data_IF_211594563269
#
_entry.id   IF_211594563269
#
_cell.length_a   1.000
_cell.length_b   1.000
_cell.length_c   1.000
_cell.angle_alpha   90.00
_cell.angle_beta   90.00
_cell.angle_gamma   90.00
#
_symmetry.space_group_name_H-M   'P 1'
#
loop_
_entity.id
_entity.type
_entity.pdbx_description
1 polymer ?
#
# COMPACT_ATOMS: atom_id res chain seq x y z
N UNK A 1 11.01 20.04 -4.13
CA UNK A 1 11.02 18.97 -5.06
C UNK A 1 12.02 17.81 -4.10
N UNK A 2 11.22 16.74 -3.64
CA UNK A 2 11.63 15.28 -2.75
C UNK A 2 13.28 15.76 -3.63
N UNK A 3 14.42 14.77 -2.81
CA UNK A 3 15.42 14.09 -3.39
C UNK A 3 15.13 13.29 -4.47
N UNK A 4 14.22 12.42 -4.56
CA UNK A 4 14.00 11.53 -5.53
C UNK A 4 13.26 12.13 -6.51
N UNK A 5 12.59 12.86 -7.11
CA UNK A 5 12.44 13.57 -8.53
C UNK A 5 10.65 12.90 -8.34
N UNK A 6 10.18 12.93 -7.51
CA UNK A 6 8.47 13.19 -7.05
C UNK A 6 7.96 14.43 -6.79
N UNK A 7 6.43 14.64 -7.16
CA UNK A 7 5.67 15.78 -6.78
C UNK A 7 5.16 15.64 -4.80
N UNK A 8 5.58 16.25 -4.12
CA UNK A 8 5.00 16.10 -2.93
C UNK A 8 3.78 17.07 -2.65
N UNK A 9 3.71 17.45 -3.48
CA UNK A 9 2.72 18.74 -3.32
C UNK A 9 1.59 18.34 -3.31
N UNK A 10 0.60 18.84 -1.95
CA UNK A 10 -0.85 18.34 -1.96
C UNK A 10 -1.42 18.93 -2.76
N UNK A 11 -3.09 19.02 -2.55
CA UNK A 11 -3.87 19.34 -3.57
C UNK A 11 -4.93 20.36 -2.15
N UNK A 12 -4.16 21.48 -2.01
CA UNK A 12 -4.76 22.42 -1.00
C UNK A 12 -6.32 23.15 -1.02
N UNK A 13 -6.25 23.03 -2.37
CA UNK A 13 -8.10 23.55 -2.73
C UNK A 13 -9.39 22.30 -2.36
N UNK A 14 -8.76 21.16 -1.84
CA UNK A 14 -9.65 20.14 -1.48
C UNK A 14 -9.36 20.23 0.41
N UNK A 15 -10.18 20.37 0.84
CA UNK A 15 -10.13 20.58 2.32
C UNK A 15 -10.48 18.88 3.33
N UNK A 16 -10.73 18.23 2.58
CA UNK A 16 -11.27 16.99 3.30
C UNK A 16 -9.96 16.24 3.47
N UNK A 17 -10.25 15.39 4.64
CA UNK A 17 -8.94 14.27 5.52
C UNK A 17 -8.65 13.88 4.24
N UNK A 18 -6.96 12.90 4.43
CA UNK A 18 -6.56 12.43 3.50
C UNK A 18 -6.01 11.13 4.28
N UNK A 19 -6.53 10.11 3.32
CA UNK A 19 -6.04 8.59 3.67
C UNK A 19 -4.72 7.79 2.39
N UNK A 20 -3.49 8.20 3.32
CA UNK A 20 -2.28 8.19 1.67
C UNK A 20 -2.31 6.18 1.94
N UNK A 21 -2.18 5.68 0.71
CA UNK A 21 -2.08 4.26 0.18
C UNK A 21 -0.68 4.09 -0.52
N UNK A 22 0.00 3.10 0.22
CA UNK A 22 0.99 3.21 -0.60
C UNK A 22 0.69 1.54 -0.97
N UNK A 23 0.75 1.11 -2.58
CA UNK A 23 0.93 -0.18 -2.94
C UNK A 23 2.02 -0.47 -3.76
N UNK A 24 2.76 -1.54 -2.75
CA UNK A 24 4.23 -2.14 -3.07
C UNK A 24 4.25 -3.22 -3.52
N UNK A 25 3.91 -3.50 -4.91
CA UNK A 25 3.64 -4.24 -5.50
C UNK A 25 5.12 -5.08 -6.07
N UNK A 26 5.40 -6.59 -6.25
CA UNK A 26 6.35 -7.16 -6.56
C UNK A 26 6.29 -7.16 -8.56
N UNK A 27 7.49 -6.73 -8.73
CA UNK A 27 7.61 -7.26 -10.70
C UNK A 27 8.70 -8.58 -10.76
N UNK A 28 9.28 -8.96 -9.49
CA UNK A 28 10.07 -9.87 -9.94
C UNK A 28 9.96 -11.01 -10.89
N UNK A 29 10.91 -11.54 -11.27
CA UNK A 29 10.75 -12.97 -12.78
C UNK A 29 9.81 -13.36 -12.13
N UNK A 30 9.27 -14.27 -10.65
CA UNK A 30 8.33 -15.06 -10.53
C UNK A 30 6.96 -14.19 -10.91
N UNK A 31 6.84 -13.31 -11.33
CA UNK A 31 5.30 -12.31 -11.23
C UNK A 31 5.02 -12.70 -12.94
N UNK A 32 6.08 -13.08 -13.74
CA UNK A 32 5.42 -13.07 -15.44
C UNK A 32 4.09 -14.12 -15.52
N UNK A 33 4.08 -13.55 -16.85
CA UNK A 33 2.49 -14.24 -17.17
C UNK A 33 1.51 -14.12 -16.59
N UNK A 34 0.55 -15.26 -16.12
CA UNK A 34 -0.73 -14.74 -15.63
C UNK A 34 -0.57 -14.08 -14.12
N UNK A 35 0.26 -14.47 -13.22
CA UNK A 35 0.62 -13.22 -12.02
C UNK A 35 0.68 -12.08 -12.33
N UNK A 36 1.43 -11.11 -13.46
CA UNK A 36 1.33 -9.95 -13.26
C UNK A 36 0.39 -9.34 -14.20
N UNK A 37 -0.50 -10.05 -15.14
CA UNK A 37 -2.13 -9.58 -15.65
C UNK A 37 -3.15 -9.75 -14.96
N UNK A 38 -3.39 -11.02 -13.96
CA UNK A 38 -4.45 -10.73 -12.87
C UNK A 38 -3.77 -9.57 -12.12
N UNK A 39 -2.55 -8.85 -11.06
CA UNK A 39 -2.36 -7.95 -10.63
C UNK A 39 -2.66 -6.93 -11.20
N UNK A 40 -2.27 -6.90 -12.57
CA UNK A 40 -3.21 -5.43 -13.55
C UNK A 40 -4.65 -5.04 -13.29
N UNK A 41 -5.01 -6.80 -13.84
CA UNK A 41 -6.65 -6.30 -13.85
C UNK A 41 -7.23 -6.14 -12.20
N UNK A 42 -6.49 -6.47 -11.67
CA UNK A 42 -6.86 -6.07 -10.55
C UNK A 42 -6.14 -4.76 -9.96
N UNK A 43 -5.78 -4.06 -10.07
CA UNK A 43 -5.16 -2.82 -10.07
C UNK A 43 -6.60 -1.87 -11.01
N UNK A 44 -6.44 -2.34 -12.07
CA UNK A 44 -7.19 -1.46 -13.13
C UNK A 44 -8.84 -1.42 -12.01
N UNK A 45 -9.66 -2.64 -11.79
CA UNK A 45 -10.18 -2.96 -10.97
C UNK A 45 -10.73 -1.63 -9.73
N UNK A 46 -9.34 -1.57 -9.33
CA UNK A 46 -9.09 -0.62 -7.96
C UNK A 46 -9.36 0.87 -8.13
N UNK A 47 -9.02 0.98 -9.14
CA UNK A 47 -8.87 2.50 -10.17
C UNK A 47 -10.44 2.50 -10.30
N UNK A 48 -11.22 1.98 -10.93
CA UNK A 48 -13.09 1.71 -11.35
C UNK A 48 -13.57 2.08 -9.53
N UNK A 49 -13.55 1.28 -8.96
CA UNK A 49 -14.11 0.96 -7.70
C UNK A 49 -14.08 2.96 -7.04
N UNK A 50 -12.59 2.67 -6.79
CA UNK A 50 -12.55 4.31 -6.24
C UNK A 50 -13.23 5.70 -6.87
N UNK A 51 -12.95 5.34 -8.16
CA UNK A 51 -13.41 6.99 -8.94
C UNK A 51 -15.69 6.78 -8.92
N UNK A 52 -15.56 5.28 -8.42
CA UNK A 52 -17.03 5.40 -7.90
C UNK A 52 -17.89 6.04 -6.84
N UNK A 53 -17.22 6.07 -6.25
CA UNK A 53 -17.21 6.82 -4.58
C UNK A 53 -16.87 8.09 -4.46
N UNK A 54 -17.83 8.57 -4.00
CA UNK A 54 -17.62 10.29 -4.45
C UNK A 54 -16.88 10.79 -3.42
N UNK A 55 -16.52 9.95 -2.31
CA UNK A 55 -15.64 10.80 -1.31
C UNK A 55 -14.62 10.37 -1.18
N UNK A 56 -14.27 8.90 -1.16
CA UNK A 56 -12.86 8.35 -1.35
C UNK A 56 -12.07 8.63 -2.32
N UNK A 57 -12.60 8.78 -3.78
CA UNK A 57 -12.36 9.37 -4.76
C UNK A 57 -11.69 11.17 -4.49
N UNK A 58 -11.94 11.59 -3.46
CA UNK A 58 -11.12 13.00 -3.26
C UNK A 58 -10.37 13.03 -1.92
N UNK A 59 -10.42 11.91 -1.19
CA UNK A 59 -9.79 11.87 0.05
C UNK A 59 -8.95 10.76 0.33
N UNK A 60 -8.76 9.28 -0.42
CA UNK A 60 -8.10 8.15 -0.97
C UNK A 60 -6.99 9.13 -1.94
N UNK A 61 -5.78 8.78 -1.42
CA UNK A 61 -4.79 9.35 -2.33
C UNK A 61 -3.51 8.07 -2.14
N UNK A 62 -3.26 7.84 -3.53
CA UNK A 62 -2.42 6.07 -3.64
C UNK A 62 -1.32 6.96 -4.30
N UNK A 63 0.17 5.77 -4.08
CA UNK A 63 0.53 5.63 -5.27
C UNK A 63 1.28 4.30 -5.08
N UNK A 64 1.83 3.72 -6.47
CA UNK A 64 2.15 2.55 -6.42
C UNK A 64 3.62 2.68 -7.15
N UNK A 65 4.58 2.07 -5.80
CA UNK A 65 5.41 1.28 -6.01
C UNK A 65 5.84 -0.11 -6.81
N UNK A 66 6.58 -0.48 -7.90
CA UNK A 66 7.12 -1.28 -7.82
C UNK A 66 8.19 -1.89 -7.57
N UNK A 67 8.46 -2.98 -7.48
CA UNK A 67 9.89 -3.64 -6.91
C UNK A 67 10.41 -4.94 -7.35
N UNK A 68 11.53 -5.10 -7.93
CA UNK A 68 12.43 -5.97 -8.58
C UNK A 68 13.59 -5.97 -7.98
N UNK A 69 14.71 -5.72 -9.22
CA UNK A 69 16.26 -5.81 -9.10
C UNK A 69 16.21 -4.52 -8.05
N UNK A 70 15.42 -3.27 -8.56
CA UNK A 70 15.26 -2.11 -7.87
C UNK A 70 13.70 -1.59 -7.81
N UNK A 71 13.84 -0.91 -6.71
CA UNK A 71 12.15 0.28 -6.52
C UNK A 71 12.25 1.35 -7.30
N UNK A 72 11.05 0.95 -7.82
CA UNK A 72 10.41 2.50 -9.02
C UNK A 72 9.06 2.80 -8.47
N UNK A 73 9.14 3.96 -8.20
CA UNK A 73 7.44 4.45 -8.19
C UNK A 73 7.01 4.85 -9.61
N UNK A 74 6.21 3.90 -10.33
CA UNK A 74 5.34 4.00 -11.46
C UNK A 74 3.85 4.92 -11.29
N UNK A 75 3.97 5.34 -9.91
CA UNK A 75 2.73 6.33 -9.88
C UNK A 75 2.76 6.94 -8.35
N UNK A 76 3.32 8.63 -8.52
CA UNK A 76 3.48 9.29 -7.48
C UNK A 76 2.05 9.58 -6.58
N UNK A 77 2.36 9.22 -5.35
CA UNK A 77 1.33 10.11 -4.56
C UNK A 77 0.31 11.07 -5.40
N UNK A 78 -1.06 10.53 -5.17
CA UNK A 78 -2.19 11.46 -6.29
C UNK A 78 -3.04 11.21 -5.72
N UNK A 79 -4.11 11.89 -5.76
CA UNK A 79 -5.85 11.39 -5.67
C UNK A 79 -6.56 10.89 -6.22
N UNK A 80 -7.06 9.74 -5.92
CA UNK A 80 -7.44 8.48 -6.42
C UNK A 80 -8.18 9.17 -7.46
N UNK A 81 -9.17 10.23 -7.66
CA UNK A 81 -9.95 10.80 -9.13
C UNK A 81 -9.27 10.51 -9.90
N UNK A 82 -7.38 11.11 -9.97
CA UNK A 82 -6.64 11.29 -10.57
C UNK A 82 -6.03 9.92 -11.43
N UNK A 83 -6.11 8.87 -10.69
CA UNK A 83 -5.59 7.90 -11.22
C UNK A 83 -5.65 7.04 -12.70
N UNK A 84 -4.40 6.58 -13.06
CA UNK A 84 -4.90 6.32 -14.38
C UNK A 84 -4.08 4.56 -14.15
N UNK A 85 -4.82 3.76 -14.99
CA UNK A 85 -4.51 2.75 -14.84
C UNK A 85 -2.46 2.34 -15.42
N UNK A 86 -1.89 1.43 -14.94
CA UNK A 86 -0.20 1.95 -15.23
C UNK A 86 -0.08 0.32 -16.05
N UNK A 87 1.08 0.04 -16.89
CA UNK A 87 1.50 -0.95 -16.82
C UNK A 87 2.27 -1.68 -16.08
N UNK A 88 1.93 -2.93 -15.53
CA UNK A 88 3.43 -3.89 -14.48
C UNK A 88 4.43 -4.53 -15.21
N UNK A 89 5.48 -4.52 -15.12
CA UNK A 89 6.37 -5.27 -16.13
C UNK A 89 7.26 -6.31 -15.30
N UNK A 90 7.32 -7.91 -15.40
CA UNK A 90 7.57 -8.31 -14.39
C UNK A 90 9.22 -9.03 -15.05
N UNK A 91 10.08 -8.81 -14.34
CA UNK A 91 11.75 -8.57 -14.01
C UNK A 91 12.69 -8.44 -13.23
N UNK A 92 13.78 -9.30 -13.07
CA UNK A 92 14.39 -9.48 -11.99
C UNK A 92 14.24 -9.92 -11.25
N UNK A 93 14.72 -9.61 -10.16
CA UNK A 93 15.11 -10.10 -8.89
C UNK A 93 14.14 -9.56 -7.81
N UNK A 94 14.07 -10.16 -6.41
CA UNK A 94 12.84 -9.71 -5.49
C UNK A 94 13.31 -8.57 -4.61
N UNK A 95 14.36 -7.41 -4.88
CA UNK A 95 14.60 -6.41 -3.81
C UNK A 95 13.58 -5.94 -2.74
N UNK A 96 13.06 -6.39 -2.30
CA UNK A 96 11.92 -6.55 -1.37
C UNK A 96 12.20 -5.15 -0.10
N UNK A 97 13.74 -4.96 0.45
CA UNK A 97 14.19 -3.69 0.98
C UNK A 97 13.69 -2.45 0.42
N UNK A 98 14.50 -2.74 -0.99
CA UNK A 98 14.37 -1.74 -1.44
C UNK A 98 12.73 -0.87 -1.71
N UNK A 99 12.04 -1.87 -1.79
CA UNK A 99 10.76 -1.56 -2.05
C UNK A 99 9.79 -0.88 -0.34
N UNK A 100 10.36 -1.47 0.32
CA UNK A 100 10.17 -1.15 1.44
C UNK A 100 10.46 0.28 2.16
N UNK A 101 12.17 0.49 1.82
CA UNK A 101 12.30 1.77 2.42
C UNK A 101 11.61 3.17 1.22
N UNK A 102 11.73 2.75 0.11
CA UNK A 102 11.09 3.61 -0.63
C UNK A 102 9.28 4.17 -0.73
N UNK A 103 9.06 3.02 0.07
CA UNK A 103 7.13 3.15 0.35
C UNK A 103 7.21 3.98 1.82
N UNK A 104 8.53 3.48 2.62
CA UNK A 104 8.37 4.76 3.77
C UNK A 104 8.70 5.63 3.68
N UNK A 105 9.74 6.29 2.63
CA UNK A 105 9.76 7.16 2.14
C UNK A 105 8.83 8.17 1.47
N UNK A 106 8.03 7.44 0.68
CA UNK A 106 6.72 8.48 -0.06
C UNK A 106 5.98 8.87 1.38
N UNK A 107 5.91 7.68 2.29
CA UNK A 107 5.03 8.14 3.33
C UNK A 107 5.13 8.73 4.06
N UNK A 108 5.86 9.37 4.44
CA UNK A 108 6.51 10.01 5.44
C UNK A 108 6.82 11.70 4.71
N UNK A 109 7.43 11.39 3.93
CA UNK A 109 6.99 12.94 2.56
C UNK A 109 5.44 13.18 2.75
N UNK A 110 4.41 12.75 2.20
CA UNK A 110 3.72 12.59 2.51
C UNK A 110 2.72 13.85 3.75
N UNK A 111 2.75 13.18 4.94
CA UNK A 111 2.70 13.45 6.12
C UNK A 111 3.00 14.39 6.27
N UNK A 112 4.39 15.24 5.86
CA UNK A 112 4.75 15.87 6.37
C UNK A 112 4.25 17.06 5.03
N UNK A 113 3.90 16.81 4.13
CA UNK A 113 3.61 17.67 3.57
C UNK A 113 1.64 18.25 4.04
N UNK A 114 1.06 16.80 4.35
CA UNK A 114 -0.15 17.17 5.06
C UNK A 114 -0.26 18.42 6.20
N UNK A 115 0.98 18.05 6.83
CA UNK A 115 1.09 18.68 7.85
C UNK A 115 1.68 20.44 7.99
N UNK A 116 2.37 20.49 6.69
CA UNK A 116 2.70 21.72 6.17
C UNK A 116 1.32 22.43 6.02
N UNK A 117 1.01 21.94 4.89
CA UNK A 117 -0.55 22.11 4.45
C UNK A 117 -1.93 22.48 5.31
N UNK A 118 -1.39 22.22 6.75
CA UNK A 118 -2.58 22.33 7.95
C UNK A 118 -3.91 20.65 7.05
N UNK A 119 -3.53 20.40 6.51
CA UNK A 119 -4.49 18.86 6.38
C UNK A 119 -4.70 17.54 7.46
N UNK A 120 -6.03 17.53 7.61
CA UNK A 120 -6.05 16.32 8.47
C UNK A 120 -5.55 14.82 7.43
N UNK A 121 -5.46 13.85 8.18
CA UNK A 121 -4.76 12.77 7.56
C UNK A 121 -5.26 11.45 8.65
N UNK A 122 -5.68 10.52 7.95
CA UNK A 122 -5.81 8.93 8.61
C UNK A 122 -4.42 8.48 8.57
N UNK A 123 -3.95 7.79 9.46
CA UNK A 123 -3.12 6.76 9.11
C UNK A 123 -2.92 6.15 7.85
N UNK A 124 -1.43 6.18 7.14
CA UNK A 124 -1.04 6.00 5.84
C UNK A 124 -1.35 4.33 5.82
N UNK A 125 -1.55 3.49 4.85
CA UNK A 125 -1.21 2.28 4.38
C UNK A 125 -0.68 2.16 3.73
N UNK A 126 0.19 1.16 4.42
CA UNK A 126 1.35 -0.22 3.15
C UNK A 126 0.47 -0.45 3.16
N UNK A 127 0.66 -1.86 1.20
CA UNK A 127 0.06 -2.66 1.00
C UNK A 127 1.46 -3.32 0.31
N UNK A 128 1.91 -4.83 0.89
CA UNK A 128 2.83 -5.40 0.33
C UNK A 128 1.97 -6.21 -0.82
N UNK A 129 2.17 -6.81 -1.72
CA UNK A 129 1.83 -7.74 -2.91
C UNK A 129 2.96 -8.56 -3.16
N UNK A 130 3.15 -9.66 -3.06
CA UNK A 130 4.35 -10.22 -3.55
C UNK A 130 3.99 -11.83 -3.96
N UNK A 131 4.71 -12.41 -4.78
CA UNK A 131 4.17 -13.89 -5.02
C UNK A 131 5.56 -14.65 -4.27
N UNK A 132 6.77 -14.34 -4.17
CA UNK A 132 8.50 -14.57 -3.98
C UNK A 132 8.83 -14.89 -2.42
N UNK A 133 9.93 -14.57 -2.63
CA UNK A 133 11.20 -14.59 -1.71
C UNK A 133 11.60 -13.22 -1.81
N UNK A 134 11.26 -12.88 -0.66
CA UNK A 134 12.74 -11.40 -0.68
C UNK A 134 13.95 -12.24 -0.64
N UNK A 135 14.78 -11.22 -1.27
CA UNK A 135 16.30 -11.52 -0.99
C UNK A 135 16.80 -11.01 -0.04
N UNK A 136 17.47 -11.30 0.66
CA UNK A 136 17.71 -11.22 2.52
C UNK A 136 19.14 -9.99 2.17
N UNK A 137 19.48 -9.38 1.07
CA UNK A 137 20.42 -8.03 1.28
C UNK A 137 19.64 -7.15 2.60
N UNK A 138 19.97 -6.44 3.08
CA UNK A 138 19.46 -5.14 3.51
C UNK A 138 17.74 -5.47 4.63
N UNK A 139 17.06 -6.72 3.53
CA UNK A 139 15.98 -7.20 4.82
C UNK A 139 15.72 -7.12 6.09
N UNK A 140 16.58 -7.33 6.58
CA UNK A 140 16.55 -6.92 8.13
C UNK A 140 16.42 -5.55 8.75
N UNK A 141 17.26 -4.52 7.91
CA UNK A 141 17.06 -3.53 8.48
C UNK A 141 15.90 -2.78 7.85
N UNK A 142 15.34 -3.05 6.73
CA UNK A 142 14.31 -2.78 5.79
C UNK A 142 12.87 -2.99 6.97
N UNK A 143 12.75 -4.55 7.66
CA UNK A 143 12.19 -4.92 8.45
C UNK A 143 11.85 -4.24 9.73
N UNK A 144 13.30 -3.66 10.20
CA UNK A 144 13.10 -2.91 11.66
C UNK A 144 12.96 -1.75 11.05
N UNK A 145 12.91 -1.21 10.44
CA UNK A 145 12.77 0.34 10.17
C UNK A 145 11.35 0.15 9.88
N UNK A 146 10.33 -0.62 8.97
CA UNK A 146 8.92 -0.91 8.91
C UNK A 146 8.28 -0.92 10.57
N UNK A 147 8.51 -2.21 11.37
CA UNK A 147 8.49 -2.10 12.66
C UNK A 147 8.02 -0.97 13.44
N UNK A 148 9.45 -0.14 13.14
CA UNK A 148 9.24 1.06 14.57
C UNK A 148 8.37 2.03 13.26
N UNK A 149 8.01 1.97 12.29
CA UNK A 149 7.15 3.11 11.81
C UNK A 149 5.65 2.38 11.85
N UNK A 150 5.69 1.08 12.12
CA UNK A 150 4.39 0.31 12.46
C UNK A 150 3.97 0.67 14.14
N UNK A 151 5.08 0.61 14.78
CA UNK A 151 4.72 0.72 16.25
C UNK A 151 4.44 1.74 16.69
N UNK A 152 5.00 2.86 16.36
CA UNK A 152 4.79 4.39 16.50
C UNK A 152 3.51 5.00 15.90
N UNK A 153 2.86 3.99 15.13
CA UNK A 153 1.36 3.89 14.86
C UNK A 153 1.73 5.34 13.52
N UNK A 154 2.88 4.99 13.25
CA UNK A 154 2.71 5.65 11.69
C UNK A 154 2.66 5.33 10.22
N UNK A 155 2.41 4.08 10.51
CA UNK A 155 1.46 3.40 9.27
C UNK A 155 1.29 2.04 9.38
N UNK A 156 0.09 1.94 8.76
CA UNK A 156 -0.68 0.51 8.89
C UNK A 156 -0.48 -0.38 7.40
N UNK A 157 0.26 -1.63 8.33
CA UNK A 157 0.99 -2.76 7.20
C UNK A 157 -0.29 -3.82 6.67
N UNK A 158 -0.31 -4.28 5.64
CA UNK A 158 -1.03 -5.31 5.04
C UNK A 158 0.20 -5.94 3.82
N UNK A 159 0.65 -7.18 4.53
CA UNK A 159 1.30 -7.58 3.86
C UNK A 159 0.62 -8.94 3.22
N UNK A 160 0.29 -9.58 1.68
CA UNK A 160 -0.40 -10.31 1.13
C UNK A 160 0.33 -10.83 0.51
N UNK A 161 0.06 -12.16 0.08
CA UNK A 161 1.00 -13.24 -0.06
C UNK A 161 0.57 -14.27 -1.41
N UNK A 162 0.92 -14.02 -2.59
CA UNK A 162 -0.24 -14.91 -3.64
C UNK A 162 0.85 -16.29 -4.36
N UNK A 163 0.44 -17.22 -4.18
CA UNK A 163 0.16 -18.48 -4.59
C UNK A 163 1.61 -19.23 -3.38
N UNK A 164 2.56 -20.19 -4.64
CA UNK A 164 2.96 -21.22 -3.72
C UNK A 164 4.54 -20.83 -3.24
N UNK A 165 4.79 -20.01 -3.72
CA UNK A 165 6.15 -19.95 -3.78
C UNK A 165 6.89 -19.00 -2.35
N UNK A 166 5.35 -17.68 -1.85
CA UNK A 166 5.76 -16.84 -0.95
C UNK A 166 6.30 -17.65 0.44
N UNK A 167 7.45 -16.63 0.32
CA UNK A 167 7.75 -17.26 2.20
C UNK A 167 6.89 -16.42 3.37
N UNK A 168 6.27 -17.33 4.00
CA UNK A 168 5.00 -16.71 4.92
C UNK A 168 6.07 -16.27 5.93
N UNK A 169 7.11 -17.13 6.28
CA UNK A 169 8.17 -16.82 7.39
C UNK A 169 8.63 -15.13 7.30
N UNK A 170 8.94 -15.13 6.36
CA UNK A 170 9.52 -14.03 6.07
C UNK A 170 8.64 -13.04 5.94
N UNK A 171 7.49 -13.06 5.28
CA UNK A 171 6.67 -12.04 5.18
C UNK A 171 5.84 -11.42 6.33
N UNK A 172 5.55 -12.88 7.24
CA UNK A 172 5.11 -12.55 8.55
C UNK A 172 6.02 -11.63 9.56
N UNK A 173 7.04 -11.05 9.30
CA UNK A 173 7.68 -10.18 10.08
C UNK A 173 7.68 -8.79 9.48
N UNK A 174 6.93 -8.80 8.52
CA UNK A 174 6.54 -7.02 8.20
C UNK A 174 5.81 -6.47 9.49
N UNK A 175 4.93 -7.00 9.53
CA UNK A 175 3.57 -6.53 11.02
C UNK A 175 3.84 -7.40 12.06
N UNK A 176 3.84 -6.27 12.82
CA UNK A 176 3.75 -6.76 14.42
C UNK A 176 2.31 -7.07 14.87
N UNK A 177 1.92 -6.16 13.93
CA UNK A 177 0.22 -6.00 14.47
C UNK A 177 -0.96 -7.27 13.35
N UNK A 178 -0.72 -7.65 12.15
CA UNK A 178 -1.30 -8.53 11.47
C UNK A 178 -0.33 -9.28 10.84
N UNK A 179 -0.60 -10.33 11.02
CA UNK A 179 -0.29 -11.50 10.03
C UNK A 179 -0.61 -11.47 9.04
N UNK A 180 0.54 -12.00 8.13
CA UNK A 180 0.83 -12.09 6.69
C UNK A 180 -0.56 -13.05 6.00
N UNK A 181 -1.30 -12.38 5.09
CA UNK A 181 -2.74 -12.85 4.23
C UNK A 181 -2.19 -14.15 3.30
N UNK A 182 -2.53 -15.27 2.91
CA UNK A 182 -2.78 -15.85 1.38
C UNK A 182 -3.19 -15.51 0.80
N UNK A 183 -3.62 -14.62 -0.52
CA UNK A 183 -4.42 -14.47 -1.81
C UNK A 183 -4.62 -16.03 -2.25
N UNK A 184 -5.57 -16.20 -1.99
CA UNK A 184 -6.28 -17.90 -3.00
C UNK A 184 -6.07 -17.29 -4.29
N UNK A 185 -5.25 -18.34 -4.74
CA UNK A 185 -4.81 -18.64 -6.63
C UNK A 185 -4.41 -16.97 -6.59
N UNK A 186 -4.92 -16.58 -7.83
CA UNK A 186 -4.40 -14.91 -8.46
C UNK A 186 -5.83 -13.92 -7.96
N UNK A 187 -7.00 -14.21 -7.27
CA UNK A 187 -7.59 -13.54 -6.90
C UNK A 187 -7.45 -12.03 -6.68
N UNK A 188 -6.69 -11.33 -7.34
CA UNK A 188 -6.40 -9.81 -7.22
C UNK A 188 -7.51 -9.21 -7.28
N UNK A 189 -8.25 -8.98 -8.20
CA UNK A 189 -10.20 -8.39 -8.30
C UNK A 189 -10.72 -8.48 -6.81
N UNK A 190 -10.96 -9.62 -6.36
CA UNK A 190 -11.58 -9.38 -4.98
C UNK A 190 -10.60 -8.53 -3.90
N UNK A 191 -9.33 -8.99 -3.95
CA UNK A 191 -8.75 -8.28 -2.89
C UNK A 191 -8.30 -6.67 -3.23
N UNK A 192 -8.41 -6.22 -4.04
CA UNK A 192 -8.48 -4.48 -4.45
C UNK A 192 -10.40 -4.31 -4.35
N UNK A 193 -10.81 -4.73 -4.17
CA UNK A 193 -12.93 -4.85 -4.20
C UNK A 193 -12.28 -4.49 -2.32
N UNK A 194 -12.17 -5.46 -1.64
CA UNK A 194 -12.26 -5.51 -0.46
C UNK A 194 -11.12 -4.06 -0.04
N UNK A 195 -10.39 -3.88 -0.79
CA UNK A 195 -8.71 -2.45 -0.38
C UNK A 195 -9.98 -1.55 -0.59
N UNK A 196 -10.36 -1.15 -1.79
CA UNK A 196 -11.27 -0.03 -2.28
C UNK A 196 -12.56 0.54 -1.33
N UNK A 197 -12.85 -0.72 -0.89
CA UNK A 197 -14.51 -1.22 0.73
C UNK A 197 -13.88 -0.30 1.70
N UNK A 198 -12.32 -1.07 1.91
CA UNK A 198 -12.28 -0.60 3.45
C UNK A 198 -11.41 0.65 3.60
N UNK A 199 -10.56 1.30 2.33
CA UNK A 199 -10.59 2.86 2.27
C UNK A 199 -11.46 3.66 2.13
N UNK A 200 -12.76 3.32 1.54
CA UNK A 200 -13.69 4.29 1.78
C UNK A 200 -14.31 4.25 2.88
N UNK A 201 -14.70 3.07 3.49
CA UNK A 201 -14.74 3.15 5.28
C UNK A 201 -14.23 4.48 5.65
N UNK A 202 -12.77 3.88 6.19
CA UNK A 202 -11.95 4.60 6.67
C UNK A 202 -12.33 6.49 6.24
N UNK A 203 -11.81 6.52 4.95
CA UNK A 203 -11.88 8.19 4.42
C UNK A 203 -13.77 8.72 4.99
N UNK A 204 -14.70 7.95 5.24
CA UNK A 204 -16.22 8.38 5.65
C UNK A 204 -15.67 8.65 7.52
N UNK A 205 -14.78 7.66 7.97
CA UNK A 205 -15.18 8.02 9.35
C UNK A 205 -14.50 9.14 9.78
N UNK A 206 -14.83 9.55 11.32
CA UNK A 206 -13.83 10.88 11.44
C UNK A 206 -13.26 10.40 12.80
N UNK A 207 -12.47 9.39 12.26
CA UNK A 207 -11.04 8.89 12.78
C UNK A 207 -9.95 9.30 12.28
N UNK A 208 -9.65 10.77 12.06
CA UNK A 208 -8.27 11.02 11.29
C UNK A 208 -7.37 11.77 12.43
N UNK A 209 -5.62 11.67 12.14
CA UNK A 209 -5.06 11.81 12.85
C UNK A 209 -4.69 13.39 13.37
N UNK A 210 -5.41 14.01 14.44
CA UNK A 210 -5.34 14.94 15.05
C UNK A 210 -3.99 15.55 14.78
N UNK A 211 -3.28 14.71 16.10
CA UNK A 211 -1.71 15.12 16.52
C UNK A 211 -1.13 13.28 16.30
N UNK A 212 -0.02 13.25 16.08
CA UNK A 212 0.60 12.15 15.75
C UNK A 212 0.54 11.13 16.86
N UNK A 213 -0.05 11.55 18.49
CA UNK A 213 0.14 11.11 19.42
C UNK A 213 -2.05 10.69 19.30
N UNK A 214 -2.56 11.37 18.43
CA UNK A 214 -3.98 10.56 18.45
C UNK A 214 -4.14 10.21 17.20
N UNK A 215 -3.75 9.00 17.43
CA UNK A 215 -4.27 8.16 16.27
C UNK A 215 -5.13 7.57 16.07
N UNK A 216 -5.68 7.67 14.59
CA UNK A 216 -7.29 7.15 14.67
C UNK A 216 -7.35 5.43 14.67
N UNK A 217 -8.14 4.88 15.03
CA UNK A 217 -8.87 3.67 15.67
C UNK A 217 -8.83 2.88 14.94
N UNK A 218 -9.45 3.30 13.52
CA UNK A 218 -10.43 2.94 12.88
C UNK A 218 -9.52 1.67 11.73
N UNK A 219 -8.35 2.21 10.92
CA UNK A 219 -7.17 1.69 10.52
C UNK A 219 -6.65 -0.05 10.96
N UNK A 220 -6.91 0.08 12.55
CA UNK A 220 -6.50 -1.12 13.66
C UNK A 220 -7.19 -2.02 13.58
N UNK A 221 -8.89 -1.48 13.23
CA UNK A 221 -10.31 -2.41 13.83
C UNK A 221 -10.09 -3.28 11.97
N UNK A 222 -9.63 -2.78 11.22
CA UNK A 222 -9.58 -3.39 9.74
C UNK A 222 -8.42 -4.66 9.49
N UNK A 223 -9.46 -5.59 10.44
CA UNK A 223 -8.04 -7.24 9.71
C UNK A 223 -8.24 -6.96 8.25
N UNK A 224 -7.68 -8.21 7.98
CA UNK A 224 -7.34 -8.98 6.70
C UNK A 224 -8.38 -9.87 6.85
N UNK A 225 -9.33 -10.02 6.46
CA UNK A 225 -10.46 -11.08 6.29
C UNK A 225 -10.59 -12.47 6.78
N UNK A 226 -10.19 -12.79 7.67
CA UNK A 226 -10.25 -14.34 7.68
C UNK A 226 -10.72 -15.49 6.96
N UNK A 227 -11.77 -15.18 6.22
CA UNK A 227 -12.29 -16.15 5.32
C UNK A 227 -13.51 -14.75 4.15
N UNK A 228 -12.77 -14.47 3.61
CA UNK A 228 -13.50 -13.84 2.20
C UNK A 228 -12.92 -14.08 1.17
N UNK A 229 -13.67 -14.90 -0.05
CA UNK A 229 -13.34 -14.94 -1.31
C UNK A 229 -11.83 -14.66 -1.93
N UNK A 230 -11.51 -13.88 -1.28
CA UNK A 230 -10.05 -13.84 -1.79
C UNK A 230 -9.10 -14.14 -0.81
N UNK A 231 -8.99 -14.89 0.25
CA UNK A 231 -7.86 -15.40 1.38
C UNK A 231 -8.30 -16.95 1.14
N UNK A 232 -7.10 -17.60 1.47
CA UNK A 232 -7.79 -19.13 1.58
C UNK A 232 -7.48 -19.39 3.13
N UNK A 233 -8.11 -20.59 3.75
CA UNK A 233 -8.18 -20.95 5.31
C UNK A 233 -6.96 -21.97 5.42
#
# INVERSE_FOLDING_TARGET
MSEWGWSVQVNETNPDPRVACVVLADVSGSMQGEPIEALQRGYAAFIHYLHQESLASKRVEVAVVAFGTSATVLVPMQEARTLQPVQFTARGTTNMAAGINLALDIIEDRKNAYKAAGLQYYRPWLLMLTDGKPNLEGFDAAVARLNRAESARGVTIFAVGAGPKVDYQQLSRLSQQRSAAPLDGLKYQEFFAWLSASLTNVSNSSDFVRTEQELGTMADRINLPTVTGWTSV
#
